data_IF_549082487506
#
_entry.id   IF_549082487506
#
_cell.length_a   1.000
_cell.length_b   1.000
_cell.length_c   1.000
_cell.angle_alpha   90.00
_cell.angle_beta   90.00
_cell.angle_gamma   90.00
#
_symmetry.space_group_name_H-M   'P 1'
#
loop_
_entity.id
_entity.type
_entity.pdbx_description
1 polymer ?
#
# COMPACT_ATOMS: atom_id res chain seq x y z
N UNK A 1 15.53 -33.63 -1.32
CA UNK A 1 16.34 -32.46 -1.01
C UNK A 1 16.50 -31.53 -2.06
N UNK A 2 15.80 -30.41 -1.74
CA UNK A 2 16.06 -29.23 -3.17
C UNK A 2 17.64 -28.55 -2.68
N UNK A 3 18.02 -28.46 -3.93
CA UNK A 3 19.19 -27.34 -3.84
C UNK A 3 18.71 -25.91 -2.84
N UNK A 4 19.63 -25.59 -2.10
CA UNK A 4 20.12 -24.48 -1.47
C UNK A 4 19.42 -23.41 -2.93
N UNK A 5 20.02 -23.47 -3.93
CA UNK A 5 19.91 -22.87 -5.73
C UNK A 5 18.15 -22.42 -4.64
N UNK A 6 17.73 -23.75 -5.56
CA UNK A 6 16.73 -24.10 -6.06
C UNK A 6 15.06 -23.48 -4.72
N UNK A 7 15.77 -23.27 -3.35
CA UNK A 7 14.88 -23.17 -2.69
C UNK A 7 14.74 -20.91 -2.70
N UNK A 8 16.52 -20.53 -2.95
CA UNK A 8 16.29 -19.34 -3.13
C UNK A 8 15.48 -18.92 -4.57
N UNK A 9 15.38 -19.55 -5.40
CA UNK A 9 14.79 -18.91 -6.67
C UNK A 9 13.32 -19.03 -6.56
N UNK A 10 12.54 -19.79 -5.52
CA UNK A 10 11.33 -20.50 -5.33
C UNK A 10 11.56 -19.06 -4.71
N UNK A 11 12.04 -18.41 -3.18
CA UNK A 11 11.50 -17.52 -2.49
C UNK A 11 11.84 -16.10 -3.00
N UNK A 12 12.42 -15.84 -4.06
CA UNK A 12 12.52 -15.01 -4.73
C UNK A 12 11.50 -14.63 -5.68
N UNK A 13 10.86 -15.57 -6.09
CA UNK A 13 9.39 -15.39 -6.58
C UNK A 13 7.96 -15.40 -5.80
N UNK A 14 8.32 -16.10 -4.66
CA UNK A 14 7.20 -16.09 -3.61
C UNK A 14 7.00 -14.36 -3.09
N UNK A 15 8.61 -13.71 -2.99
CA UNK A 15 8.50 -12.60 -2.88
C UNK A 15 7.92 -11.28 -3.89
N UNK A 16 8.07 -11.62 -4.93
CA UNK A 16 7.97 -11.09 -6.17
C UNK A 16 5.98 -10.72 -6.12
N UNK A 17 5.41 -12.05 -5.85
CA UNK A 17 4.31 -11.96 -5.87
C UNK A 17 3.39 -11.08 -4.71
N UNK A 18 4.04 -11.90 -3.44
CA UNK A 18 3.75 -10.61 -2.01
C UNK A 18 3.72 -9.05 -2.41
N UNK A 19 5.00 -9.17 -3.29
CA UNK A 19 5.00 -7.21 -3.59
C UNK A 19 4.17 -7.02 -4.76
N UNK A 20 3.14 -7.55 -5.21
CA UNK A 20 2.30 -7.62 -6.21
C UNK A 20 0.85 -7.73 -5.74
N UNK A 21 1.00 -8.33 -4.81
CA UNK A 21 -0.49 -8.32 -4.20
C UNK A 21 -0.09 -6.99 -2.65
N UNK A 22 0.62 -6.59 -2.65
CA UNK A 22 0.63 -5.27 -1.31
C UNK A 22 -0.07 -4.27 -2.62
N UNK A 23 1.05 -4.06 -4.09
CA UNK A 23 0.31 -2.74 -4.51
C UNK A 23 -0.84 -3.23 -5.20
N UNK A 24 -1.88 -3.79 -5.16
CA UNK A 24 -2.74 -4.46 -5.60
C UNK A 24 -3.77 -3.84 -4.83
N UNK A 25 -3.33 -4.12 -3.29
CA UNK A 25 -3.79 -3.71 -2.68
C UNK A 25 -4.61 -2.31 -1.97
N UNK A 26 -3.06 -1.47 -2.11
CA UNK A 26 -3.04 -0.57 -2.21
C UNK A 26 -3.46 0.14 -3.53
N UNK A 27 -3.51 0.03 -4.31
CA UNK A 27 -3.95 0.56 -5.30
C UNK A 27 -6.01 0.58 -5.32
N UNK A 28 -6.59 -0.63 -4.86
CA UNK A 28 -8.26 -1.06 -4.43
C UNK A 28 -8.34 -0.26 -3.38
N UNK A 29 -7.33 0.12 -2.21
CA UNK A 29 -7.66 0.92 -0.80
C UNK A 29 -7.95 2.28 -1.28
N UNK A 30 -6.93 3.17 -2.45
CA UNK A 30 -6.78 4.77 -2.23
C UNK A 30 -7.87 4.70 -3.60
N UNK A 31 -8.11 4.18 -4.66
CA UNK A 31 -9.21 4.09 -5.14
C UNK A 31 -10.75 4.37 -4.33
N UNK A 32 -10.75 3.57 -3.22
CA UNK A 32 -12.32 3.32 -2.53
C UNK A 32 -12.08 4.80 -1.69
N UNK A 33 -10.83 5.24 -0.69
CA UNK A 33 -11.08 6.28 -0.20
C UNK A 33 -10.61 7.64 -0.66
N UNK A 34 -10.67 7.53 -2.14
CA UNK A 34 -10.54 8.93 -3.19
C UNK A 34 -12.18 8.81 -3.73
N UNK A 35 -12.93 8.03 -3.98
CA UNK A 35 -14.28 7.97 -3.59
C UNK A 35 -15.33 8.45 -2.81
N UNK A 36 -15.00 7.91 -1.37
CA UNK A 36 -15.30 8.43 -0.38
C UNK A 36 -15.19 9.70 -0.03
N UNK A 37 -13.85 10.47 -0.52
CA UNK A 37 -13.45 12.13 -0.19
C UNK A 37 -14.41 12.74 -1.01
N UNK A 38 -14.51 12.10 -2.26
CA UNK A 38 -15.92 13.02 -3.48
C UNK A 38 -17.17 13.05 -2.68
N UNK A 39 -17.57 11.85 -2.49
CA UNK A 39 -18.69 11.76 -2.12
C UNK A 39 -19.03 13.11 -0.77
N UNK A 40 -17.73 12.97 -0.07
CA UNK A 40 -18.35 14.05 1.35
C UNK A 40 -17.76 15.74 0.71
N UNK A 41 -16.85 15.66 -0.20
CA UNK A 41 -16.46 16.83 -0.51
C UNK A 41 -18.40 17.52 -1.33
N UNK A 42 -18.82 16.65 -1.96
CA UNK A 42 -20.18 16.88 -2.66
C UNK A 42 -21.61 17.30 -1.61
N UNK A 43 -21.26 15.81 -0.48
CA UNK A 43 -21.90 16.21 0.82
C UNK A 43 -21.95 17.73 1.43
N UNK A 44 -20.39 18.21 1.92
CA UNK A 44 -19.74 19.46 1.91
C UNK A 44 -20.17 20.67 1.28
N UNK A 45 -20.20 20.60 0.28
CA UNK A 45 -20.08 21.58 -0.69
C UNK A 45 -21.93 22.04 -0.81
N UNK A 46 -23.07 21.27 -0.82
CA UNK A 46 -24.06 21.12 -0.88
C UNK A 46 -24.87 21.92 0.45
N UNK A 47 -23.93 22.08 2.29
CA UNK A 47 -24.46 22.04 2.69
C UNK A 47 -24.59 23.75 2.73
N UNK A 48 -25.48 24.67 3.21
CA UNK A 48 -24.99 25.92 3.50
C UNK A 48 -24.68 26.70 4.49
N UNK A 49 -23.64 27.84 4.71
CA UNK A 49 -22.60 28.16 5.32
C UNK A 49 -23.56 28.21 6.81
N UNK A 50 -24.56 28.30 7.14
CA UNK A 50 -25.42 28.63 8.42
C UNK A 50 -25.48 26.96 9.20
N UNK A 51 -25.27 25.84 8.12
CA UNK A 51 -25.04 24.52 8.71
C UNK A 51 -23.56 23.84 8.78
N UNK A 52 -22.54 24.20 7.65
CA UNK A 52 -21.49 24.35 8.02
C UNK A 52 -20.97 24.78 9.55
N UNK A 53 -21.35 26.10 10.02
CA UNK A 53 -21.34 26.85 11.14
C UNK A 53 -21.75 26.46 11.88
N UNK A 54 -22.58 25.34 12.04
CA UNK A 54 -23.27 24.87 13.14
C UNK A 54 -22.33 23.69 13.75
N UNK A 55 -22.92 23.05 15.20
CA UNK A 55 -22.16 21.49 15.55
C UNK A 55 -22.15 20.89 14.95
N UNK A 56 -23.37 20.14 14.08
CA UNK A 56 -23.01 19.46 13.08
C UNK A 56 -22.20 19.48 11.57
N UNK A 57 -22.41 20.70 11.59
CA UNK A 57 -21.24 20.72 10.26
C UNK A 57 -19.18 20.70 10.27
N UNK A 58 -19.83 21.24 12.09
CA UNK A 58 -18.06 21.34 12.62
C UNK A 58 -17.35 19.64 12.90
N UNK A 59 -18.37 18.18 13.43
CA UNK A 59 -18.42 17.73 13.63
C UNK A 59 -18.40 16.61 12.28
N UNK A 60 -19.14 16.82 10.94
CA UNK A 60 -19.16 15.92 9.80
C UNK A 60 -17.21 16.37 9.46
N UNK A 61 -17.14 17.88 8.82
CA UNK A 61 -15.65 18.35 8.81
C UNK A 61 -14.61 17.80 9.67
N UNK A 62 -14.84 17.98 10.67
CA UNK A 62 -14.12 16.63 11.96
C UNK A 62 -13.75 15.33 11.29
N UNK A 63 -14.75 14.51 11.00
CA UNK A 63 -14.85 12.95 10.42
C UNK A 63 -13.97 13.67 9.10
N UNK A 64 -14.15 14.33 8.00
CA UNK A 64 -13.78 14.80 6.97
C UNK A 64 -11.89 14.31 7.38
N UNK A 65 -11.63 15.23 7.78
CA UNK A 65 -9.74 14.91 8.57
C UNK A 65 -9.49 13.99 9.12
N UNK A 66 -10.52 13.26 9.29
CA UNK A 66 -10.25 11.83 9.96
C UNK A 66 -10.04 10.57 9.18
N UNK A 67 -10.40 10.68 7.93
CA UNK A 67 -10.62 10.14 6.74
C UNK A 67 -9.03 10.26 6.28
N UNK A 68 -8.33 11.46 6.11
CA UNK A 68 -7.73 12.26 5.22
C UNK A 68 -6.73 11.61 5.87
N UNK A 69 -6.19 11.28 7.71
CA UNK A 69 -5.44 11.01 8.32
C UNK A 69 -5.48 9.65 8.51
N UNK A 70 -6.41 8.73 8.32
CA UNK A 70 -6.53 7.07 8.14
C UNK A 70 -6.00 6.76 7.09
N UNK A 71 -5.88 7.47 5.63
CA UNK A 71 -5.71 7.29 4.57
C UNK A 71 -4.24 7.52 5.10
N UNK A 72 -3.69 8.88 5.25
CA UNK A 72 -2.23 9.06 5.51
C UNK A 72 -1.13 8.12 6.16
N UNK A 73 -2.18 7.12 7.49
CA UNK A 73 -1.80 6.33 8.35
C UNK A 73 -1.61 4.98 7.34
N UNK A 74 -2.28 4.86 6.90
CA UNK A 74 -2.39 3.39 5.73
C UNK A 74 -0.94 3.81 4.96
N UNK A 75 -1.13 5.09 4.46
CA UNK A 75 0.48 5.07 2.95
C UNK A 75 1.03 4.33 4.28
N UNK A 76 1.91 4.72 4.92
CA UNK A 76 2.81 5.16 5.40
C UNK A 76 3.13 4.11 6.16
N UNK A 77 2.14 3.09 6.56
CA UNK A 77 2.13 1.12 7.28
C UNK A 77 2.95 0.22 5.88
N UNK A 78 1.86 0.75 4.67
CA UNK A 78 2.58 0.07 3.32
C UNK A 78 3.74 0.58 2.84
N UNK A 79 4.34 1.60 2.77
CA UNK A 79 5.71 2.09 2.50
C UNK A 79 6.75 1.26 3.36
N UNK A 80 6.64 1.25 4.66
CA UNK A 80 7.15 0.21 5.43
C UNK A 80 7.34 -0.83 5.19
N UNK A 81 6.18 -1.76 4.86
CA UNK A 81 6.47 -3.41 4.59
C UNK A 81 6.47 -3.30 3.20
N UNK A 82 6.52 -2.73 2.28
CA UNK A 82 7.35 -2.58 0.92
C UNK A 82 8.93 -2.50 1.20
N UNK A 83 9.83 -1.65 1.89
CA UNK A 83 10.19 -1.30 2.32
C UNK A 83 11.20 -2.73 2.78
N UNK A 84 10.58 -3.30 4.35
CA UNK A 84 10.68 -5.05 4.38
C UNK A 84 10.86 -5.51 3.34
N UNK A 85 9.84 -5.64 2.33
CA UNK A 85 10.36 -6.73 1.34
C UNK A 85 11.13 -6.67 0.49
N UNK A 86 11.24 -5.26 -0.30
CA UNK A 86 12.46 -4.93 -0.81
C UNK A 86 13.24 -5.62 -0.47
N UNK A 87 13.93 -5.31 0.84
CA UNK A 87 15.07 -5.22 1.97
C UNK A 87 15.05 -7.06 1.47
N UNK A 88 14.25 -8.04 1.76
CA UNK A 88 14.06 -9.40 1.68
C UNK A 88 14.85 -9.68 0.30
N UNK A 89 14.14 -8.94 -0.70
CA UNK A 89 14.63 -9.39 -1.87
C UNK A 89 15.81 -9.02 -2.63
N UNK A 90 16.24 -8.50 -2.15
CA UNK A 90 17.71 -7.61 -2.24
C UNK A 90 18.92 -8.71 -1.37
N UNK A 91 18.38 -9.48 -0.27
CA UNK A 91 19.29 -10.35 0.93
C UNK A 91 18.92 -11.31 0.45
N UNK A 92 17.27 -12.10 -0.44
CA UNK A 92 17.52 -13.35 -1.15
C UNK A 92 18.46 -13.27 -2.61
N UNK A 93 18.95 -12.41 -3.45
CA UNK A 93 19.24 -12.20 -4.88
C UNK A 93 20.43 -11.69 -4.44
N UNK A 94 21.39 -11.90 -3.12
CA UNK A 94 22.50 -11.38 -2.48
C UNK A 94 23.15 -13.05 -2.48
N UNK A 95 22.45 -13.98 -1.70
CA UNK A 95 22.50 -15.07 -1.74
C UNK A 95 22.59 -16.05 -3.04
N UNK A 96 21.69 -15.74 -3.84
CA UNK A 96 21.86 -16.52 -5.18
C UNK A 96 23.26 -16.05 -6.22
N UNK A 97 23.80 -15.14 -5.62
CA UNK A 97 24.84 -14.49 -6.04
C UNK A 97 25.66 -15.45 -6.05
N UNK A 98 26.00 -15.71 -4.58
CA UNK A 98 27.21 -16.72 -4.04
C UNK A 98 27.41 -17.58 -4.57
N UNK A 99 26.19 -18.47 -4.98
CA UNK A 99 25.68 -20.10 -5.55
C UNK A 99 26.18 -19.66 -7.24
N UNK A 100 26.50 -18.59 -7.51
CA UNK A 100 26.90 -18.37 -9.17
C UNK A 100 25.67 -18.24 -10.29
N UNK A 101 24.53 -18.49 -10.11
CA UNK A 101 23.14 -17.99 -10.48
C UNK A 101 22.54 -17.18 -10.54
N UNK A 102 22.87 -16.01 -11.53
CA UNK A 102 21.18 -15.16 -11.86
C UNK A 102 21.20 -15.71 -13.64
N UNK A 103 20.03 -16.29 -13.46
CA UNK A 103 20.30 -16.68 -15.40
C UNK A 103 18.98 -15.71 -15.43
N UNK A 104 19.59 -15.18 -16.38
CA UNK A 104 18.54 -13.62 -17.16
C UNK A 104 17.00 -14.25 -17.53
N UNK A 105 17.09 -15.63 -17.48
CA UNK A 105 15.56 -15.96 -18.16
C UNK A 105 14.38 -15.51 -17.72
N UNK A 106 14.30 -14.46 -17.06
CA UNK A 106 13.25 -13.92 -15.87
C UNK A 106 12.84 -12.57 -15.99
N UNK A 107 14.22 -11.74 -16.76
CA UNK A 107 13.96 -10.42 -16.49
C UNK A 107 12.76 -9.58 -17.63
#
# INVERSE_FOLDING_TARGET
MLSRKRAAEIRVWELQESLQEINTRMINHTKAKLAERRRFEEAWNRQSFRWRASVAGREFHANWMNVDSEIAAQLHQLEAEIDEKKYQVEEALHELRKYGGWNSRYA
#
